data_IF_560981962220
#
_entry.id   IF_560981962220
#
_cell.length_a   1.000
_cell.length_b   1.000
_cell.length_c   1.000
_cell.angle_alpha   90.00
_cell.angle_beta   90.00
_cell.angle_gamma   90.00
#
_symmetry.space_group_name_H-M   'P 1'
#
loop_
_entity.id
_entity.type
_entity.pdbx_description
1 polymer ?
#
# COMPACT_ATOMS: atom_id res chain seq x y z
N UNK A 1 -41.95 41.25 51.41
CA UNK A 1 -41.93 40.52 50.49
C UNK A 1 -40.86 40.24 49.13
N UNK A 2 -40.01 39.30 49.64
CA UNK A 2 -39.05 38.87 48.35
C UNK A 2 -39.02 37.90 47.69
N UNK A 3 -39.15 37.69 46.48
CA UNK A 3 -40.38 36.85 45.33
C UNK A 3 -38.91 36.42 44.89
N UNK A 4 -39.02 35.20 45.01
CA UNK A 4 -37.56 34.64 44.58
C UNK A 4 -38.24 33.54 43.33
N UNK A 5 -37.43 33.94 42.21
CA UNK A 5 -37.74 33.33 40.63
C UNK A 5 -37.07 33.00 40.93
N UNK A 6 -36.99 31.01 40.57
CA UNK A 6 -36.33 29.94 40.54
C UNK A 6 -36.65 29.81 39.36
N UNK A 7 -35.54 29.64 38.27
CA UNK A 7 -35.28 29.65 36.88
C UNK A 7 -34.73 28.34 36.61
N UNK A 8 -35.51 27.21 36.35
CA UNK A 8 -35.42 25.93 35.73
C UNK A 8 -35.05 25.57 34.88
N UNK A 9 -33.09 25.59 34.50
CA UNK A 9 -32.61 25.50 33.18
C UNK A 9 -32.33 23.91 33.06
N UNK A 10 -33.17 23.83 32.28
CA UNK A 10 -33.18 22.13 31.40
C UNK A 10 -32.04 21.92 31.10
N UNK A 11 -30.91 21.20 31.09
CA UNK A 11 -29.91 21.08 30.51
C UNK A 11 -30.11 19.34 29.58
N UNK A 12 -30.29 20.15 28.57
CA UNK A 12 -30.66 18.80 27.60
C UNK A 12 -29.11 18.30 27.09
N UNK A 13 -28.98 17.26 27.32
CA UNK A 13 -27.34 16.42 27.09
C UNK A 13 -27.71 16.02 25.49
N UNK A 14 -27.50 17.02 24.44
CA UNK A 14 -27.48 15.94 23.36
C UNK A 14 -26.21 14.68 23.36
N UNK A 15 -26.42 13.71 23.19
CA UNK A 15 -25.75 12.67 23.29
C UNK A 15 -25.45 12.55 21.60
N UNK A 16 -24.46 13.14 20.79
CA UNK A 16 -24.32 13.12 19.45
C UNK A 16 -23.96 11.76 19.25
N UNK A 17 -25.20 10.95 18.91
CA UNK A 17 -24.83 8.87 17.93
C UNK A 17 -23.60 9.56 16.99
N UNK A 18 -21.98 9.13 17.28
CA UNK A 18 -21.64 9.28 15.89
C UNK A 18 -22.09 7.49 15.23
N UNK A 19 -22.90 8.06 14.28
CA UNK A 19 -22.99 7.00 13.49
C UNK A 19 -21.85 6.67 12.60
N UNK A 20 -21.57 5.01 12.17
CA UNK A 20 -20.18 4.72 11.89
C UNK A 20 -20.95 5.14 10.53
N UNK A 21 -19.77 5.52 9.37
CA UNK A 21 -19.82 5.76 7.97
C UNK A 21 -19.76 4.47 7.30
N UNK A 22 -20.38 3.85 6.05
CA UNK A 22 -21.00 2.89 6.07
C UNK A 22 -19.68 2.07 5.55
N UNK A 23 -18.92 0.92 5.48
CA UNK A 23 -17.82 0.83 5.27
C UNK A 23 -18.02 -0.01 3.74
N UNK A 24 -17.50 1.04 2.42
CA UNK A 24 -17.70 1.03 1.36
C UNK A 24 -16.12 0.54 0.92
N UNK A 25 -16.33 -0.44 -0.05
CA UNK A 25 -14.83 -0.53 -0.74
C UNK A 25 -14.41 0.72 -1.45
N UNK A 26 -13.21 1.20 -0.90
CA UNK A 26 -12.69 2.45 -1.20
C UNK A 26 -11.54 1.92 -2.09
N UNK A 27 -10.75 2.83 -3.57
CA UNK A 27 -9.88 2.49 -3.75
C UNK A 27 -8.86 3.07 -2.78
N UNK A 28 -7.57 2.54 -2.34
CA UNK A 28 -7.02 3.64 -1.63
C UNK A 28 -5.47 4.21 -2.35
N UNK A 29 -5.93 5.28 -2.01
CA UNK A 29 -4.88 6.11 -2.86
C UNK A 29 -3.36 5.86 -2.77
N UNK A 30 -2.73 6.01 -3.64
CA UNK A 30 -0.54 5.64 -3.66
C UNK A 30 -0.32 6.44 -2.09
N UNK A 31 -1.19 7.88 -1.91
CA UNK A 31 -0.27 8.73 -0.86
C UNK A 31 -0.40 7.71 0.52
N UNK A 32 -1.94 7.71 0.64
CA UNK A 32 -2.77 7.06 2.00
C UNK A 32 -1.73 5.60 2.29
N UNK A 33 -1.73 4.80 0.89
CA UNK A 33 -1.11 3.44 1.30
C UNK A 33 0.85 3.85 1.71
N UNK A 34 1.24 4.76 1.02
CA UNK A 34 2.67 4.87 1.41
C UNK A 34 2.61 5.58 2.99
N UNK A 35 1.80 6.36 3.01
CA UNK A 35 1.90 6.69 4.76
C UNK A 35 1.68 5.73 5.72
N UNK A 36 0.88 4.70 5.22
CA UNK A 36 0.82 3.64 6.35
C UNK A 36 1.97 2.74 6.08
N UNK A 37 2.11 2.56 5.23
CA UNK A 37 3.80 2.01 5.13
C UNK A 37 4.97 2.29 5.29
N UNK A 38 5.24 3.86 5.69
CA UNK A 38 6.17 4.66 6.54
C UNK A 38 5.98 4.70 7.46
N UNK A 39 5.26 4.14 8.29
CA UNK A 39 5.33 3.83 9.44
C UNK A 39 5.62 2.72 10.02
N UNK A 40 6.90 2.85 10.68
CA UNK A 40 7.38 1.87 11.54
C UNK A 40 7.18 2.25 12.85
N UNK A 41 6.05 2.50 13.33
CA UNK A 41 6.01 2.54 15.16
C UNK A 41 5.63 1.15 15.26
N UNK A 42 5.41 0.11 14.53
CA UNK A 42 4.81 -0.90 15.31
C UNK A 42 4.95 -2.30 14.13
N UNK A 43 4.74 -3.30 14.25
CA UNK A 43 4.91 -4.33 13.12
C UNK A 43 3.46 -4.26 12.11
N UNK A 44 2.04 -3.72 12.42
CA UNK A 44 0.85 -4.14 12.42
C UNK A 44 0.76 -3.21 11.07
N UNK A 45 1.40 -2.06 10.67
CA UNK A 45 1.22 -1.47 9.15
C UNK A 45 1.93 -1.91 8.27
N UNK A 46 3.12 -2.56 8.78
CA UNK A 46 3.87 -3.41 7.99
C UNK A 46 3.32 -4.72 7.71
N UNK A 47 2.79 -5.11 8.12
CA UNK A 47 1.63 -6.93 7.92
C UNK A 47 0.52 -6.28 6.97
N UNK A 48 0.00 -5.36 7.22
CA UNK A 48 -0.79 -4.93 6.05
C UNK A 48 -0.26 -4.33 4.89
N UNK A 49 1.04 -4.22 4.84
CA UNK A 49 1.57 -3.20 3.60
C UNK A 49 2.00 -4.51 2.76
N UNK A 50 3.32 -5.54 3.96
CA UNK A 50 3.77 -7.13 2.85
C UNK A 50 2.10 -7.84 2.56
N UNK A 51 1.53 -7.80 3.14
CA UNK A 51 0.09 -8.57 2.71
C UNK A 51 -0.63 -7.74 1.31
N UNK A 52 -0.73 -6.59 1.50
CA UNK A 52 -1.42 -5.62 0.32
C UNK A 52 -0.50 -5.87 -1.11
N UNK A 53 0.81 -5.31 -0.71
CA UNK A 53 1.78 -5.53 -1.96
C UNK A 53 1.70 -7.27 -2.61
N UNK A 54 1.49 -8.02 -1.88
CA UNK A 54 1.74 -9.34 -2.49
C UNK A 54 0.34 -9.60 -2.81
N UNK A 55 -1.03 -9.19 -2.52
CA UNK A 55 -1.98 -9.32 -2.98
C UNK A 55 -2.36 -8.71 -4.63
N UNK A 56 -1.44 -7.59 -4.20
CA UNK A 56 -1.43 -6.85 -6.11
C UNK A 56 -0.53 -7.13 -6.69
N UNK A 57 0.33 -7.76 -6.31
CA UNK A 57 1.69 -8.73 -7.18
C UNK A 57 0.29 -10.62 -7.89
N UNK A 58 0.14 -10.73 -6.53
CA UNK A 58 -0.94 -12.18 -7.29
C UNK A 58 -2.01 -11.81 -8.25
N UNK A 59 -2.55 -10.43 -7.83
CA UNK A 59 -3.87 -10.22 -8.64
C UNK A 59 -3.35 -10.07 -10.16
N UNK A 60 -2.00 -9.44 -10.33
CA UNK A 60 -1.08 -9.47 -11.23
C UNK A 60 -0.73 -10.49 -12.69
N UNK A 61 -0.60 -11.52 -11.36
CA UNK A 61 -0.34 -12.48 -11.82
C UNK A 61 -1.29 -13.52 -12.80
N UNK A 62 -2.23 -13.18 -12.04
CA UNK A 62 -3.22 -14.60 -12.83
C UNK A 62 -4.39 -13.06 -13.84
N UNK A 63 -3.77 -12.34 -14.03
CA UNK A 63 -4.26 -11.36 -15.21
C UNK A 63 -4.10 -11.28 -16.16
N UNK A 64 -2.79 -11.66 -16.60
CA UNK A 64 -1.77 -11.79 -17.67
C UNK A 64 -2.23 -12.52 -18.26
N UNK A 65 -1.71 -12.45 -19.81
CA UNK A 65 -1.78 -13.43 -20.84
C UNK A 65 -0.92 -13.59 -21.98
N UNK A 66 -0.18 -14.36 -22.21
CA UNK A 66 0.93 -14.45 -22.93
C UNK A 66 0.40 -13.65 -24.48
N UNK A 67 -0.90 -13.42 -25.28
CA UNK A 67 -1.21 -12.87 -26.30
C UNK A 67 -1.51 -11.52 -25.73
N UNK A 68 -2.15 -11.20 -24.90
CA UNK A 68 -3.61 -9.83 -24.84
C UNK A 68 -2.65 -9.43 -23.50
N UNK A 69 -1.83 -9.75 -22.77
CA UNK A 69 -1.60 -9.10 -21.75
C UNK A 69 -0.31 -9.60 -21.08
N UNK A 70 0.85 -9.24 -21.64
CA UNK A 70 2.22 -10.31 -21.71
C UNK A 70 2.88 -9.61 -20.64
N UNK A 71 3.79 -10.37 -19.74
CA UNK A 71 4.40 -10.18 -18.73
C UNK A 71 5.57 -8.59 -18.76
N UNK A 72 5.04 -7.83 -17.61
CA UNK A 72 5.55 -6.72 -17.84
C UNK A 72 7.10 -6.44 -16.74
N UNK A 73 6.38 -6.97 -15.65
CA UNK A 73 6.88 -7.81 -14.21
C UNK A 73 7.74 -9.01 -14.19
N UNK A 74 8.92 -9.45 -14.05
CA UNK A 74 9.37 -10.66 -13.75
C UNK A 74 10.85 -11.09 -12.98
N UNK A 75 10.24 -10.94 -11.31
CA UNK A 75 10.89 -11.33 -10.31
C UNK A 75 11.72 -12.96 -10.76
N UNK A 76 12.74 -12.85 -9.91
CA UNK A 76 14.04 -13.83 -10.44
C UNK A 76 14.31 -14.22 -8.96
N UNK A 77 14.67 -15.92 -8.67
CA UNK A 77 14.86 -16.52 -7.48
C UNK A 77 16.24 -16.03 -7.67
N UNK A 78 16.70 -15.82 -6.27
CA UNK A 78 16.09 -14.92 -4.95
C UNK A 78 15.77 -13.78 -5.25
N UNK A 79 14.57 -13.94 -4.70
CA UNK A 79 13.84 -12.53 -4.99
C UNK A 79 14.40 -11.81 -3.35
N UNK A 80 13.92 -10.13 -3.51
CA UNK A 80 14.05 -9.69 -2.01
C UNK A 80 12.64 -10.19 -1.18
N UNK A 81 12.89 -9.71 -0.14
CA UNK A 81 11.64 -9.90 1.23
C UNK A 81 10.73 -8.78 0.53
N UNK A 82 9.05 -9.28 0.87
CA UNK A 82 8.02 -8.33 0.66
C UNK A 82 8.64 -7.07 0.82
N UNK A 83 9.13 -7.51 2.25
CA UNK A 83 9.47 -6.27 3.26
C UNK A 83 10.35 -4.77 2.69
N UNK A 84 11.56 -5.61 2.01
CA UNK A 84 12.31 -4.93 1.27
C UNK A 84 11.92 -4.31 0.37
N UNK A 85 10.65 -4.48 -0.31
CA UNK A 85 10.31 -4.28 -2.02
C UNK A 85 9.18 -2.76 -1.26
N UNK A 86 8.63 -3.48 -0.47
CA UNK A 86 7.39 -2.30 -0.03
C UNK A 86 7.95 -0.90 0.72
N UNK A 87 9.49 -1.05 1.13
CA UNK A 87 10.45 -0.24 1.54
C UNK A 87 10.87 0.61 0.55
N UNK A 88 11.55 -0.24 -0.59
CA UNK A 88 11.70 0.72 -1.74
C UNK A 88 10.45 1.08 -2.30
N UNK A 89 9.46 1.00 -2.29
CA UNK A 89 8.20 1.42 -2.97
C UNK A 89 7.73 2.80 -1.98
N UNK A 90 8.24 2.68 -0.74
CA UNK A 90 7.52 3.93 -0.18
C UNK A 90 8.94 4.95 -0.66
N UNK A 91 9.91 4.75 -0.76
CA UNK A 91 11.08 5.72 -0.77
C UNK A 91 10.85 5.99 -2.29
N UNK A 92 10.62 5.17 -3.32
CA UNK A 92 10.31 5.53 -4.82
C UNK A 92 9.28 6.16 -4.94
N UNK A 93 7.95 6.29 -4.01
CA UNK A 93 6.65 7.56 -4.07
C UNK A 93 7.51 8.49 -3.25
N UNK A 94 8.33 8.77 -2.42
CA UNK A 94 9.09 10.32 -2.32
C UNK A 94 9.37 10.80 -3.51
N UNK A 95 10.17 10.28 -4.00
CA UNK A 95 10.95 10.82 -5.60
C UNK A 95 10.12 10.89 -6.79
N UNK A 96 8.52 10.51 -6.88
CA UNK A 96 7.71 10.01 -7.74
C UNK A 96 6.13 10.80 -7.08
N UNK A 97 6.35 12.14 -6.67
CA UNK A 97 4.90 12.36 -6.16
C UNK A 97 3.81 12.65 -7.33
N UNK A 98 4.15 12.37 -8.06
CA UNK A 98 2.86 13.04 -9.24
C UNK A 98 1.99 11.49 -9.37
N UNK A 99 2.22 10.80 -8.33
CA UNK A 99 1.27 9.77 -8.21
C UNK A 99 0.42 9.47 -6.95
N UNK A 100 0.64 10.49 -6.24
CA UNK A 100 -0.10 10.18 -4.79
C UNK A 100 -1.41 10.32 -4.97
N UNK A 101 -2.28 10.60 -6.02
CA UNK A 101 -3.30 10.79 -5.86
C UNK A 101 -3.87 9.03 -7.08
N UNK A 102 -3.05 8.70 -7.39
CA UNK A 102 -3.22 7.78 -8.42
C UNK A 102 -3.55 6.00 -7.70
N UNK A 103 -4.24 5.35 -8.15
CA UNK A 103 -4.86 3.80 -7.03
C UNK A 103 -3.60 3.09 -6.88
N UNK A 104 -3.40 2.80 -5.49
CA UNK A 104 -2.06 2.27 -5.12
C UNK A 104 -1.36 1.00 -5.91
N UNK A 105 -2.76 0.33 -6.05
CA UNK A 105 -2.31 -0.94 -6.99
C UNK A 105 -2.21 -0.76 -8.17
N UNK A 106 -2.39 0.22 -8.97
CA UNK A 106 -1.72 0.95 -9.77
C UNK A 106 -0.41 1.15 -10.31
N UNK A 107 0.51 2.29 -9.09
CA UNK A 107 0.83 2.86 -8.55
C UNK A 107 2.00 1.51 -8.39
N UNK A 108 1.71 0.65 -7.67
CA UNK A 108 2.83 -0.23 -7.24
C UNK A 108 2.96 -1.45 -8.27
N UNK A 109 2.16 -1.88 -9.33
CA UNK A 109 2.80 -2.39 -10.26
C UNK A 109 3.97 -1.84 -11.38
N UNK A 110 3.32 -0.49 -11.28
CA UNK A 110 4.51 0.43 -12.13
C UNK A 110 6.22 0.49 -11.37
N UNK A 111 5.62 0.39 -10.39
CA UNK A 111 7.33 0.48 -9.26
C UNK A 111 7.71 -0.91 -9.53
N UNK A 112 7.02 -1.90 -9.36
CA UNK A 112 7.07 -3.24 -9.59
C UNK A 112 7.83 -3.51 -11.09
N UNK A 113 7.67 -3.02 -12.30
CA UNK A 113 7.96 -2.84 -13.84
C UNK A 113 9.25 -2.45 -13.47
N UNK A 114 9.74 -1.07 -12.83
CA UNK A 114 10.84 -0.55 -12.96
C UNK A 114 11.68 -1.27 -12.40
N UNK A 115 11.39 -1.49 -10.99
CA UNK A 115 12.19 -2.76 -9.87
C UNK A 115 12.57 -3.83 -10.82
N UNK A 116 11.67 -4.81 -11.15
CA UNK A 116 11.79 -6.70 -11.85
C UNK A 116 11.31 -5.90 -13.56
N UNK A 117 12.02 -5.38 -14.38
CA UNK A 117 11.74 -5.13 -16.07
C UNK A 117 12.20 -6.73 -16.60
N UNK A 118 11.04 -6.97 -17.23
CA UNK A 118 11.04 -8.22 -17.83
C UNK A 118 12.46 -8.12 -18.92
N UNK A 119 13.36 -9.10 -19.43
CA UNK A 119 14.59 -9.44 -20.25
C UNK A 119 15.65 -7.96 -19.72
N UNK A 120 15.90 -7.94 -18.74
CA UNK A 120 16.98 -7.86 -18.18
C UNK A 120 18.17 -8.71 -17.75
N UNK A 121 19.11 -8.08 -18.37
CA UNK A 121 20.20 -9.50 -18.26
C UNK A 121 20.76 -9.83 -16.46
N UNK A 122 20.31 -8.89 -15.55
CA UNK A 122 20.03 -8.61 -14.14
C UNK A 122 19.11 -10.09 -13.73
N UNK A 123 18.24 -10.18 -14.69
CA UNK A 123 17.48 -11.65 -14.63
C UNK A 123 17.92 -12.91 -14.49
N UNK A 124 19.06 -12.79 -14.96
CA UNK A 124 19.89 -14.34 -15.61
C UNK A 124 20.11 -15.16 -14.14
N UNK A 125 19.85 -16.28 -14.11
CA UNK A 125 19.43 -17.14 -12.59
C UNK A 125 21.39 -17.61 -12.50
N UNK A 126 21.88 -17.56 -13.97
CA UNK A 126 23.46 -17.70 -13.77
C UNK A 126 24.17 -16.38 -13.05
N UNK A 127 23.81 -15.46 -12.41
CA UNK A 127 23.96 -14.38 -11.88
C UNK A 127 24.40 -14.70 -10.38
N UNK A 128 22.83 -15.46 -10.37
CA UNK A 128 23.20 -15.64 -8.52
C UNK A 128 23.42 -16.76 -8.37
N UNK A 129 23.54 -17.84 -9.18
CA UNK A 129 25.15 -19.20 -8.50
C UNK A 129 26.36 -18.15 -8.37
N UNK A 130 26.61 -17.22 -9.62
CA UNK A 130 27.68 -17.28 -9.17
C UNK A 130 28.30 -16.15 -8.36
N UNK A 131 27.32 -15.40 -7.03
CA UNK A 131 27.25 -14.65 -6.07
C UNK A 131 27.64 -15.94 -4.88
N UNK A 132 27.13 -16.80 -5.13
CA UNK A 132 27.33 -17.92 -3.91
C UNK A 132 28.60 -18.34 -4.01
N UNK A 133 29.12 -18.29 -5.00
CA UNK A 133 30.46 -19.02 -5.19
C UNK A 133 31.61 -18.24 -5.18
N UNK A 134 31.33 -17.22 -5.15
CA UNK A 134 32.91 -15.75 -4.37
C UNK A 134 32.41 -15.16 -2.61
#
# INVERSE_FOLDING_TARGET
>A
MKKITIALTSLWIFSGATFAAPDTPKVISTQELAGVCGDQSSPTPQIYCDIYGQGVYDGYLVTRHPKNDPDFICVVQPAPTRREVMNQFVDWIKANPRYDTAPAADTFLRFLAVRFPCGSSAQSPNNAVNKIIR
#
